data_IF_380340438630
#
_entry.id   IF_380340438630
#
_cell.length_a   1.000
_cell.length_b   1.000
_cell.length_c   1.000
_cell.angle_alpha   90.00
_cell.angle_beta   90.00
_cell.angle_gamma   90.00
#
_symmetry.space_group_name_H-M   'P 1'
#
loop_
_entity.id
_entity.type
_entity.pdbx_description
1 polymer ?
#
# COMPACT_ATOMS: atom_id res chain seq x y z
N UNK A 1 11.25 -65.33 1.37
CA UNK A 1 12.55 -64.14 1.13
C UNK A 1 11.99 -63.85 -0.86
N UNK A 2 11.70 -62.63 -0.51
CA UNK A 2 12.14 -61.67 -1.70
C UNK A 2 10.67 -60.71 -1.80
N UNK A 3 11.20 -59.38 -1.78
CA UNK A 3 10.53 -58.30 -1.90
C UNK A 3 10.81 -57.81 -3.18
N UNK A 4 9.79 -57.12 -4.08
CA UNK A 4 9.70 -55.49 -4.13
C UNK A 4 9.02 -55.45 -5.56
N UNK A 5 8.85 -54.40 -6.02
CA UNK A 5 8.12 -53.21 -5.58
C UNK A 5 6.75 -52.59 -6.69
N UNK A 6 6.77 -51.53 -5.86
CA UNK A 6 5.74 -50.49 -6.61
C UNK A 6 4.73 -49.82 -6.04
N UNK A 7 4.04 -48.67 -5.61
CA UNK A 7 5.01 -47.34 -5.85
C UNK A 7 3.90 -46.34 -5.19
N UNK A 8 4.76 -45.66 -4.38
CA UNK A 8 4.43 -44.33 -3.46
C UNK A 8 4.15 -42.64 -4.66
N UNK A 9 3.49 -42.85 -4.92
CA UNK A 9 2.97 -41.78 -5.54
C UNK A 9 3.93 -40.50 -4.96
N UNK A 10 4.79 -40.31 -5.08
CA UNK A 10 5.73 -38.39 -4.69
C UNK A 10 4.66 -37.23 -5.55
N UNK A 11 3.68 -37.00 -5.16
CA UNK A 11 3.35 -35.52 -5.86
C UNK A 11 4.49 -34.64 -5.60
N UNK A 12 4.77 -33.83 -6.83
CA UNK A 12 6.08 -32.95 -6.98
C UNK A 12 5.06 -31.88 -7.52
N UNK A 13 6.59 -30.72 -6.63
CA UNK A 13 6.42 -29.45 -6.65
C UNK A 13 5.10 -27.78 -6.67
N UNK A 14 5.19 -27.46 -5.39
CA UNK A 14 4.64 -26.04 -5.69
C UNK A 14 5.49 -25.28 -5.87
N UNK A 15 4.86 -24.15 -6.82
CA UNK A 15 6.12 -23.02 -7.94
C UNK A 15 5.91 -21.83 -6.80
N UNK A 16 7.58 -20.91 -6.99
CA UNK A 16 7.68 -20.04 -6.26
C UNK A 16 6.76 -18.94 -6.06
N UNK A 17 5.86 -18.34 -6.88
CA UNK A 17 5.02 -17.45 -7.08
C UNK A 17 3.67 -17.66 -6.27
N UNK A 18 3.45 -19.10 -5.76
CA UNK A 18 2.73 -19.32 -5.10
C UNK A 18 2.96 -19.05 -3.39
N UNK A 19 4.29 -18.97 -2.91
CA UNK A 19 4.68 -18.70 -1.32
C UNK A 19 3.94 -17.42 -1.28
N UNK A 20 4.17 -16.57 -1.31
CA UNK A 20 4.38 -15.23 -1.23
C UNK A 20 3.23 -14.53 -1.88
N UNK A 21 2.62 -14.55 -2.65
CA UNK A 21 0.96 -14.49 -3.25
C UNK A 21 0.01 -14.62 -1.85
N UNK A 22 0.44 -16.31 -1.47
CA UNK A 22 -0.14 -16.95 -0.89
C UNK A 22 0.38 -16.58 0.84
N UNK A 23 1.32 -16.04 1.24
CA UNK A 23 1.48 -15.38 2.44
C UNK A 23 0.98 -13.78 2.42
N UNK A 24 0.66 -12.97 1.71
CA UNK A 24 0.15 -11.85 1.59
C UNK A 24 -1.65 -12.03 1.82
N UNK A 25 -2.25 -13.00 0.53
CA UNK A 25 -3.53 -13.35 1.05
C UNK A 25 -3.75 -14.18 2.85
N UNK A 26 -3.02 -14.29 2.94
CA UNK A 26 -2.93 -15.26 4.65
C UNK A 26 -3.04 -14.02 5.39
N UNK A 27 -1.78 -13.15 5.22
CA UNK A 27 -2.11 -12.18 6.00
C UNK A 27 -3.08 -10.81 6.11
N UNK A 28 -3.91 -10.91 5.00
CA UNK A 28 -4.90 -10.38 4.74
C UNK A 28 -6.12 -10.91 5.27
N UNK A 29 -6.36 -12.23 4.93
CA UNK A 29 -7.33 -13.11 5.81
C UNK A 29 -7.65 -13.05 7.56
N UNK A 30 -6.21 -12.99 8.22
CA UNK A 30 -5.81 -12.83 9.37
C UNK A 30 -6.58 -11.79 9.80
N UNK A 31 -6.01 -10.71 8.91
CA UNK A 31 -6.60 -9.31 9.61
C UNK A 31 -8.25 -9.24 9.48
N UNK A 32 -8.66 -9.61 8.56
CA UNK A 32 -10.71 -10.25 8.88
C UNK A 32 -11.30 -11.12 9.90
N UNK A 33 -10.83 -11.87 10.10
CA UNK A 33 -10.99 -13.18 10.71
C UNK A 33 -10.76 -12.28 12.04
N UNK A 34 -10.15 -11.54 12.69
CA UNK A 34 -10.44 -10.93 13.73
C UNK A 34 -11.44 -10.28 13.91
N UNK A 35 -11.76 -9.53 13.03
CA UNK A 35 -13.48 -8.75 12.49
C UNK A 35 -14.42 -10.05 12.47
N UNK A 36 -14.14 -10.91 11.76
CA UNK A 36 -15.26 -11.84 11.10
C UNK A 36 -15.84 -13.04 12.62
N UNK A 37 -15.24 -12.85 13.51
CA UNK A 37 -15.49 -14.04 14.49
C UNK A 37 -16.90 -13.39 15.63
N UNK A 38 -17.34 -12.17 14.82
CA UNK A 38 -18.79 -11.63 15.82
C UNK A 38 -20.03 -12.00 15.15
N UNK A 39 -20.20 -12.86 13.96
CA UNK A 39 -21.55 -13.01 13.02
C UNK A 39 -21.64 -14.18 12.33
N UNK A 40 -22.48 -15.16 12.84
CA UNK A 40 -22.48 -16.39 12.17
C UNK A 40 -23.90 -16.49 11.27
N UNK A 41 -24.34 -17.10 10.34
CA UNK A 41 -25.22 -16.93 9.08
C UNK A 41 -25.29 -18.04 8.58
N UNK A 42 -26.49 -18.58 7.95
CA UNK A 42 -26.96 -19.02 6.95
C UNK A 42 -28.44 -18.96 6.05
N UNK A 43 -28.80 -17.99 6.60
CA UNK A 43 -30.33 -17.43 5.97
C UNK A 43 -30.05 -15.94 5.27
N UNK A 44 -29.57 -15.70 6.06
CA UNK A 44 -29.02 -14.07 6.14
C UNK A 44 -28.26 -13.61 4.50
N UNK A 45 -27.60 -14.25 3.46
CA UNK A 45 -26.79 -14.20 3.01
C UNK A 45 -27.33 -14.15 1.41
N UNK A 46 -28.69 -14.07 1.46
CA UNK A 46 -29.55 -13.64 0.43
C UNK A 46 -29.92 -12.64 0.28
N UNK A 47 -30.20 -11.91 1.04
CA UNK A 47 -30.81 -10.57 1.28
C UNK A 47 -29.53 -9.25 1.13
N UNK A 48 -28.33 -9.78 1.26
CA UNK A 48 -27.34 -9.07 1.36
C UNK A 48 -26.79 -9.27 -0.30
N UNK A 49 -26.82 -10.31 -0.69
CA UNK A 49 -26.56 -10.20 -2.23
C UNK A 49 -27.28 -9.22 -2.91
N UNK A 50 -28.46 -8.73 -3.12
CA UNK A 50 -29.70 -7.97 -3.71
C UNK A 50 -29.16 -7.10 -3.34
N UNK A 51 -29.31 -6.48 -2.17
CA UNK A 51 -28.61 -5.31 -1.77
C UNK A 51 -27.58 -4.55 -2.04
N UNK A 52 -26.48 -5.52 -2.42
CA UNK A 52 -25.23 -5.56 -2.96
C UNK A 52 -25.20 -5.35 -4.48
N UNK A 53 -25.41 -6.19 -5.19
CA UNK A 53 -26.07 -5.31 -6.37
C UNK A 53 -26.35 -4.35 -6.81
N UNK A 54 -27.40 -3.86 -6.08
CA UNK A 54 -28.10 -2.55 -6.38
C UNK A 54 -27.45 -1.34 -6.13
N UNK A 55 -26.33 -1.24 -5.25
CA UNK A 55 -25.38 -0.58 -4.93
C UNK A 55 -24.10 -0.96 -6.01
N UNK A 56 -23.90 -2.10 -6.22
CA UNK A 56 -22.85 -1.76 -7.56
C UNK A 56 -23.39 -1.46 -8.49
N UNK A 57 -24.60 -1.98 -8.89
CA UNK A 57 -25.26 -1.21 -10.38
C UNK A 57 -25.14 0.48 -10.27
N UNK A 58 -25.59 0.81 -8.77
CA UNK A 58 -25.85 2.29 -8.80
C UNK A 58 -24.31 3.37 -8.83
N UNK A 59 -23.71 2.48 -8.38
CA UNK A 59 -21.72 2.83 -8.36
C UNK A 59 -21.02 2.75 -9.68
N UNK A 60 -21.72 1.82 -10.29
CA UNK A 60 -21.25 1.51 -11.81
C UNK A 60 -21.75 2.57 -12.68
N UNK A 61 -23.32 3.06 -12.37
CA UNK A 61 -23.44 4.18 -13.38
C UNK A 61 -22.70 5.46 -12.96
N UNK A 62 -22.55 5.79 -12.00
CA UNK A 62 -21.71 6.75 -11.44
C UNK A 62 -20.47 7.00 -11.80
N UNK A 63 -19.43 5.69 -11.94
CA UNK A 63 -18.42 5.30 -11.80
C UNK A 63 -17.39 6.06 -13.13
N UNK A 64 -18.37 6.75 -14.45
CA UNK A 64 -17.68 7.64 -15.24
C UNK A 64 -17.28 8.92 -15.02
N UNK A 65 -18.37 9.44 -14.45
CA UNK A 65 -18.77 10.58 -13.94
C UNK A 65 -17.62 11.37 -13.10
N UNK A 66 -17.52 9.91 -11.70
CA UNK A 66 -16.77 10.22 -10.34
C UNK A 66 -15.10 9.88 -11.01
N UNK A 67 -14.66 9.35 -12.36
CA UNK A 67 -13.78 8.69 -12.86
C UNK A 67 -13.10 10.19 -13.10
N UNK A 68 -13.96 10.82 -14.22
CA UNK A 68 -13.43 12.21 -14.51
C UNK A 68 -12.92 13.31 -13.33
N UNK A 69 -14.12 13.64 -12.69
CA UNK A 69 -14.18 14.26 -10.97
C UNK A 69 -12.71 13.64 -10.23
N UNK A 70 -12.21 12.67 -10.57
CA UNK A 70 -11.14 12.30 -9.84
C UNK A 70 -9.77 12.97 -10.79
N UNK A 71 -9.94 12.73 -12.09
CA UNK A 71 -9.09 13.33 -12.76
C UNK A 71 -8.67 14.93 -12.49
N UNK A 72 -10.04 15.98 -12.17
CA UNK A 72 -9.75 17.01 -12.10
C UNK A 72 -8.95 17.25 -10.62
N UNK A 73 -9.26 16.57 -10.09
CA UNK A 73 -8.48 16.73 -8.46
C UNK A 73 -7.31 16.23 -8.03
N UNK A 74 -7.09 14.96 -9.47
CA UNK A 74 -5.50 14.70 -9.42
C UNK A 74 -4.55 16.06 -10.25
N UNK A 75 -4.78 16.47 -10.81
CA UNK A 75 -4.17 17.62 -11.63
C UNK A 75 -4.42 18.71 -11.15
N UNK A 76 -5.47 19.24 -10.01
CA UNK A 76 -5.36 20.24 -9.20
C UNK A 76 -4.84 20.09 -8.07
N UNK A 77 -4.19 18.58 -7.85
CA UNK A 77 -2.96 18.79 -6.36
C UNK A 77 -1.78 18.66 -7.10
N UNK A 78 -1.28 17.63 -8.00
CA UNK A 78 0.05 17.70 -8.66
C UNK A 78 -0.10 18.06 -9.83
N UNK A 79 -0.58 18.56 -10.43
CA UNK A 79 -0.55 19.09 -11.93
C UNK A 79 0.19 19.97 -12.03
N UNK A 80 1.21 20.56 -10.88
CA UNK A 80 1.81 21.60 -11.12
C UNK A 80 3.46 20.80 -11.03
N UNK A 81 3.61 19.42 -10.25
CA UNK A 81 4.87 18.78 -10.23
C UNK A 81 5.68 18.16 -11.53
N UNK A 82 4.86 18.41 -12.80
CA UNK A 82 4.76 17.88 -13.85
C UNK A 82 6.11 18.81 -14.60
N UNK A 83 6.19 19.91 -14.36
CA UNK A 83 6.77 21.18 -14.87
C UNK A 83 7.65 21.14 -13.92
N UNK A 84 7.94 21.03 -12.08
CA UNK A 84 8.29 21.12 -10.95
C UNK A 84 9.62 20.17 -10.75
N UNK A 85 9.26 18.75 -11.95
CA UNK A 85 10.34 17.59 -11.34
C UNK A 85 10.30 16.98 -13.28
N UNK A 86 10.30 17.87 -14.33
CA UNK A 86 10.64 17.67 -15.25
C UNK A 86 9.74 16.33 -16.12
N UNK A 87 9.03 15.86 -15.05
CA UNK A 87 8.06 14.91 -15.99
C UNK A 87 7.56 15.07 -17.65
N UNK A 88 7.80 14.42 -18.17
CA UNK A 88 7.55 13.96 -19.76
C UNK A 88 5.70 14.16 -19.52
N UNK A 89 5.20 15.32 -20.11
CA UNK A 89 3.69 15.15 -20.15
C UNK A 89 3.17 14.31 -20.65
N UNK A 90 3.58 13.40 -22.14
CA UNK A 90 3.04 12.92 -22.75
C UNK A 90 2.81 11.21 -22.28
N UNK A 91 3.52 11.36 -20.81
CA UNK A 91 3.80 9.70 -20.13
C UNK A 91 2.60 9.68 -19.26
N UNK A 92 1.69 10.71 -18.96
CA UNK A 92 0.33 11.56 -18.38
C UNK A 92 -0.67 11.51 -19.29
N UNK A 93 -1.31 10.05 -19.91
CA UNK A 93 -2.82 10.34 -20.72
C UNK A 93 -4.15 10.19 -19.69
N UNK A 94 -4.65 11.44 -19.29
CA UNK A 94 -5.83 11.82 -18.55
C UNK A 94 -7.34 10.20 -19.11
N UNK A 95 -7.35 9.88 -20.09
CA UNK A 95 -8.23 9.81 -20.79
C UNK A 95 -7.59 7.59 -20.56
N UNK A 96 -6.37 7.52 -20.74
CA UNK A 96 -5.74 6.31 -20.97
C UNK A 96 -6.52 6.04 -19.28
N UNK A 97 -5.76 6.89 -18.20
CA UNK A 97 -5.83 6.73 -16.50
C UNK A 97 -6.65 6.23 -16.37
N UNK A 98 -8.10 7.22 -17.43
CA UNK A 98 -9.71 7.06 -16.42
C UNK A 98 -10.50 5.68 -17.24
N UNK A 99 -9.77 5.16 -18.44
CA UNK A 99 -10.22 3.84 -19.29
C UNK A 99 -9.59 3.18 -17.50
N UNK A 100 -8.36 2.88 -17.42
CA UNK A 100 -7.77 2.01 -16.82
C UNK A 100 -8.34 2.06 -15.25
N UNK A 101 -8.81 3.12 -15.26
CA UNK A 101 -9.73 2.94 -13.72
C UNK A 101 -10.94 2.60 -13.64
N UNK A 102 -11.55 2.85 -14.50
CA UNK A 102 -13.20 1.94 -14.92
C UNK A 102 -13.23 0.55 -15.27
N UNK A 103 -12.14 0.12 -15.62
CA UNK A 103 -12.02 -1.30 -16.06
C UNK A 103 -12.08 -1.88 -14.80
N UNK A 104 -11.48 -1.67 -13.75
CA UNK A 104 -10.31 -1.88 -12.41
C UNK A 104 -11.75 -2.03 -11.70
N UNK A 105 -12.11 -0.59 -11.43
CA UNK A 105 -13.43 -0.25 -10.28
C UNK A 105 -14.51 -1.29 -10.46
N UNK A 106 -14.94 -1.50 -12.47
CA UNK A 106 -15.69 -2.39 -12.56
C UNK A 106 -15.54 -3.71 -12.21
N UNK A 107 -14.50 -4.71 -12.20
CA UNK A 107 -13.93 -5.25 -11.90
C UNK A 107 -14.40 -5.80 -9.99
N UNK A 108 -14.39 -4.67 -9.52
CA UNK A 108 -14.37 -4.57 -7.92
C UNK A 108 -15.39 -4.45 -7.89
N UNK A 109 -16.38 -4.18 -8.33
CA UNK A 109 -18.06 -3.62 -8.17
C UNK A 109 -18.57 -5.28 -8.41
N UNK A 110 -18.60 -5.28 -9.55
CA UNK A 110 -18.89 -7.31 -9.81
C UNK A 110 -18.19 -8.14 -8.83
N UNK A 111 -17.09 -7.73 -8.23
CA UNK A 111 -16.74 -9.07 -7.31
C UNK A 111 -17.65 -8.66 -6.01
N UNK A 112 -17.72 -7.03 -5.62
CA UNK A 112 -18.65 -6.60 -4.23
C UNK A 112 -20.13 -7.59 -4.67
N UNK A 113 -20.50 -7.02 -5.80
CA UNK A 113 -22.39 -7.50 -6.15
C UNK A 113 -22.38 -9.05 -6.15
N UNK A 114 -21.03 -9.61 -6.02
CA UNK A 114 -21.12 -11.33 -5.90
C UNK A 114 -20.54 -12.13 -5.00
N UNK A 115 -20.59 -11.13 -4.03
CA UNK A 115 -19.93 -11.15 -2.26
C UNK A 115 -18.71 -11.85 -2.77
N UNK A 116 -17.46 -11.82 -3.86
CA UNK A 116 -16.45 -12.38 -3.52
C UNK A 116 -15.56 -12.14 -2.96
N UNK A 117 -15.02 -12.82 -1.72
CA UNK A 117 -14.78 -12.23 -0.49
C UNK A 117 -13.30 -11.60 -1.50
N UNK A 118 -13.24 -9.81 -0.59
CA UNK A 118 -11.97 -9.72 -0.82
C UNK A 118 -10.36 -9.89 -1.21
N UNK A 119 -10.38 -11.12 -0.42
CA UNK A 119 -9.12 -11.37 -0.70
C UNK A 119 -8.92 -12.47 -2.23
N UNK A 120 -10.19 -12.22 -2.78
CA UNK A 120 -10.27 -13.20 -4.04
C UNK A 120 -10.00 -12.03 -4.94
N UNK A 121 -10.46 -10.64 -4.79
CA UNK A 121 -10.04 -9.65 -5.30
C UNK A 121 -8.59 -9.60 -5.94
N UNK A 122 -7.88 -9.40 -5.27
CA UNK A 122 -6.50 -9.39 -5.41
C UNK A 122 -5.63 -10.77 -6.46
N UNK A 123 -6.42 -11.04 -6.31
CA UNK A 123 -6.47 -12.45 -7.80
C UNK A 123 -7.09 -12.10 -8.67
N UNK A 124 -7.96 -11.91 -8.96
CA UNK A 124 -8.67 -11.47 -10.09
C UNK A 124 -8.02 -9.98 -10.57
N UNK A 125 -7.62 -8.76 -10.11
CA UNK A 125 -7.08 -8.01 -10.30
C UNK A 125 -5.52 -7.38 -10.34
N UNK A 126 -5.01 -8.32 -9.87
CA UNK A 126 -3.64 -8.14 -9.15
C UNK A 126 -2.00 -7.95 -10.28
N UNK A 127 -2.74 -9.34 -11.29
CA UNK A 127 -2.29 -8.74 -12.68
C UNK A 127 -1.90 -7.73 -13.39
N UNK A 128 -3.70 -6.95 -13.46
CA UNK A 128 -3.72 -6.21 -14.48
C UNK A 128 -3.16 -4.27 -13.70
N UNK A 129 -3.55 -4.54 -12.54
CA UNK A 129 -2.89 -3.76 -11.47
C UNK A 129 -1.10 -3.61 -12.07
N UNK A 130 -0.64 -4.46 -11.48
CA UNK A 130 1.00 -4.84 -11.96
C UNK A 130 0.82 -4.38 -13.31
N UNK A 131 0.62 -4.65 -14.41
CA UNK A 131 0.23 -4.32 -15.75
C UNK A 131 0.17 -2.41 -15.94
N UNK A 132 -0.63 -2.45 -14.90
CA UNK A 132 -1.05 -0.89 -15.23
C UNK A 132 0.06 -0.05 -14.31
N UNK A 133 0.54 -0.64 -13.40
CA UNK A 133 1.44 0.09 -12.46
C UNK A 133 3.00 -0.19 -13.97
N UNK A 134 3.30 -0.95 -14.50
CA UNK A 134 4.44 -1.33 -14.95
C UNK A 134 3.97 -0.74 -16.29
N UNK A 135 3.05 -0.35 -16.57
CA UNK A 135 3.07 0.51 -18.12
C UNK A 135 3.15 2.01 -17.62
N UNK A 136 3.15 2.36 -17.01
CA UNK A 136 3.25 4.21 -16.39
C UNK A 136 4.27 4.35 -16.17
N UNK A 137 4.99 3.16 -14.97
CA UNK A 137 6.65 3.91 -14.73
C UNK A 137 7.43 3.37 -15.32
N UNK A 138 7.07 2.25 -16.11
CA UNK A 138 8.68 2.17 -17.23
C UNK A 138 9.96 2.89 -17.90
N UNK A 139 9.19 4.28 -17.87
CA UNK A 139 9.60 5.66 -18.69
C UNK A 139 10.29 6.47 -17.35
N UNK A 140 9.11 6.68 -16.30
CA UNK A 140 9.37 7.58 -15.27
C UNK A 140 8.54 7.04 -14.17
N UNK A 141 9.08 6.72 -13.05
CA UNK A 141 8.35 6.23 -11.74
C UNK A 141 7.46 6.77 -11.39
N UNK A 142 7.80 8.40 -10.99
CA UNK A 142 6.58 9.39 -10.47
C UNK A 142 5.59 9.50 -11.22
N UNK A 143 5.38 9.03 -12.49
CA UNK A 143 3.91 8.87 -13.13
C UNK A 143 3.00 8.38 -12.50
N UNK A 144 3.28 7.21 -11.81
CA UNK A 144 2.21 6.31 -10.66
C UNK A 144 1.68 7.80 -9.65
N UNK A 145 2.02 7.99 -9.20
CA UNK A 145 1.59 9.66 -8.12
C UNK A 145 0.43 9.93 -8.95
N UNK A 146 0.37 10.03 -10.17
CA UNK A 146 -0.88 10.67 -10.91
C UNK A 146 -1.72 9.40 -11.33
N UNK A 147 -1.67 8.51 -11.32
CA UNK A 147 -2.36 6.90 -11.79
C UNK A 147 -2.72 6.50 -10.20
N UNK A 148 -2.29 6.60 -8.99
CA UNK A 148 -2.72 6.05 -8.11
C UNK A 148 -2.98 7.20 -6.92
N UNK A 149 -3.22 8.20 -7.15
CA UNK A 149 -4.29 9.65 -6.66
C UNK A 149 -5.63 9.45 -7.90
N UNK A 150 -5.59 9.22 -9.31
CA UNK A 150 -6.61 9.31 -9.77
C UNK A 150 -7.70 8.10 -9.30
N UNK A 151 -7.21 6.92 -9.02
CA UNK A 151 -7.83 5.61 -8.77
C UNK A 151 -8.17 6.17 -7.30
N UNK A 152 -7.50 6.57 -6.18
CA UNK A 152 -8.02 6.79 -5.11
C UNK A 152 -8.54 7.62 -5.05
N UNK A 153 -9.00 8.55 -5.45
CA UNK A 153 -10.16 9.70 -5.71
C UNK A 153 -11.23 9.67 -6.13
N UNK A 154 -11.51 8.63 -7.37
CA UNK A 154 -12.33 7.68 -7.89
C UNK A 154 -12.70 6.75 -6.72
N UNK A 155 -12.12 5.99 -6.15
CA UNK A 155 -12.89 4.77 -5.38
C UNK A 155 -13.11 5.98 -3.88
N UNK A 156 -12.82 6.51 -3.20
CA UNK A 156 -13.18 7.94 -2.59
C UNK A 156 -14.49 8.29 -2.82
N UNK A 157 -14.58 9.09 -3.66
CA UNK A 157 -15.95 9.58 -4.37
C UNK A 157 -17.20 8.39 -4.27
N UNK A 158 -16.90 7.44 -4.84
CA UNK A 158 -17.31 6.23 -5.49
C UNK A 158 -18.12 5.69 -3.74
N UNK A 159 -17.17 5.64 -3.08
CA UNK A 159 -17.74 5.48 -1.48
C UNK A 159 -18.65 6.33 -0.82
N UNK A 160 -18.71 7.71 -1.14
CA UNK A 160 -19.41 8.85 -0.84
C UNK A 160 -20.96 8.36 -1.33
N UNK A 161 -21.09 8.19 -2.35
CA UNK A 161 -22.51 7.77 -2.60
C UNK A 161 -22.99 6.14 -2.10
N UNK A 162 -22.68 5.55 -1.32
CA UNK A 162 -22.93 4.91 -0.26
C UNK A 162 -23.08 5.07 0.90
N UNK A 163 -25.05 5.24 1.14
CA UNK A 163 -25.54 5.48 2.02
C UNK A 163 -25.31 5.17 3.59
N UNK A 164 -25.13 3.39 3.86
CA UNK A 164 -24.90 2.58 4.48
C UNK A 164 -23.55 2.56 5.10
N UNK A 165 -22.92 2.78 6.47
CA UNK A 165 -21.50 3.33 7.03
C UNK A 165 -21.09 1.53 6.93
N UNK A 166 -21.90 0.37 7.29
CA UNK A 166 -21.34 -1.25 6.96
C UNK A 166 -21.31 -1.32 5.56
N UNK A 167 -22.03 -0.74 4.57
CA UNK A 167 -21.49 -1.46 3.07
C UNK A 167 -20.67 -0.28 2.63
N UNK A 168 -20.32 1.13 2.95
CA UNK A 168 -18.91 1.51 3.12
C UNK A 168 -17.91 0.68 3.02
N UNK A 169 -17.49 0.55 4.59
CA UNK A 169 -16.89 -0.41 5.38
C UNK A 169 -16.55 -1.74 4.44
N UNK A 170 -17.42 -2.36 3.82
CA UNK A 170 -17.34 -3.51 3.56
C UNK A 170 -16.70 -3.17 1.66
N UNK A 171 -17.38 -2.69 1.15
CA UNK A 171 -16.20 -1.56 -0.14
C UNK A 171 -15.14 -1.29 -0.27
N UNK A 172 -14.49 -0.62 1.01
CA UNK A 172 -13.56 0.13 1.22
C UNK A 172 -12.35 -1.32 1.56
N UNK A 173 -13.06 -2.23 1.70
CA UNK A 173 -11.76 -3.36 1.51
C UNK A 173 -11.36 -3.84 0.04
N UNK A 174 -12.65 -3.98 -0.86
CA UNK A 174 -12.19 -3.83 -2.17
C UNK A 174 -11.04 -2.72 -2.67
N UNK A 175 -11.65 -1.48 -2.46
CA UNK A 175 -10.88 -0.30 -3.08
C UNK A 175 -9.29 -0.26 -2.57
N UNK A 176 -9.18 -1.03 -0.81
CA UNK A 176 -7.70 -1.12 -0.64
C UNK A 176 -6.90 -1.84 -1.45
N UNK A 177 -7.75 -2.86 -1.99
CA UNK A 177 -6.91 -3.98 -2.83
C UNK A 177 -6.37 -3.34 -4.16
N UNK A 178 -7.17 -2.63 -4.43
CA UNK A 178 -6.90 -1.37 -5.66
C UNK A 178 -5.28 -1.03 -5.42
N UNK A 179 -5.91 0.57 -4.33
CA UNK A 179 -4.71 1.35 -4.12
C UNK A 179 -3.66 0.19 -3.46
N UNK A 180 -3.75 -0.48 -3.14
CA UNK A 180 -2.45 -0.66 -2.21
C UNK A 180 -1.35 -1.11 -3.61
N UNK A 181 -2.36 -2.21 -4.61
CA UNK A 181 -1.38 -2.35 -5.87
C UNK A 181 -0.78 -0.96 -6.24
N UNK A 182 -0.96 0.06 -6.62
CA UNK A 182 -1.32 0.80 -7.55
C UNK A 182 0.33 1.36 -5.94
N UNK A 183 0.28 1.83 -5.08
CA UNK A 183 0.95 2.53 -4.20
C UNK A 183 2.12 1.57 -3.87
N UNK A 184 2.01 0.24 -3.80
CA UNK A 184 3.37 -0.76 -3.62
C UNK A 184 3.93 -1.24 -5.09
N UNK A 185 5.22 -1.54 -5.04
CA UNK A 185 5.71 -2.53 -6.07
C UNK A 185 5.55 -4.13 -5.55
N UNK A 186 4.37 -4.56 -5.15
CA UNK A 186 3.58 -5.51 -5.07
C UNK A 186 4.39 -7.28 -6.05
N UNK A 187 3.94 -7.03 -7.35
CA UNK A 187 4.40 -7.23 -8.46
C UNK A 187 6.10 -7.38 -8.31
N UNK A 188 6.82 -6.42 -8.41
CA UNK A 188 8.20 -6.53 -8.61
C UNK A 188 9.06 -7.41 -6.96
N UNK A 189 8.13 -6.70 -6.32
CA UNK A 189 8.26 -7.88 -5.12
C UNK A 189 8.40 -9.06 -5.03
N UNK A 190 7.12 -9.59 -5.45
CA UNK A 190 6.86 -11.25 -5.81
C UNK A 190 7.77 -11.41 -6.78
N UNK A 191 7.91 -10.78 -7.71
CA UNK A 191 9.21 -11.17 -8.63
C UNK A 191 10.63 -11.82 -7.96
N UNK A 192 10.95 -10.84 -7.29
CA UNK A 192 12.15 -10.57 -6.34
C UNK A 192 11.97 -11.45 -5.40
N UNK A 193 10.91 -12.00 -5.09
CA UNK A 193 10.69 -12.91 -4.15
C UNK A 193 11.22 -14.67 -5.07
N UNK A 194 10.84 -14.32 -5.93
CA UNK A 194 10.47 -15.58 -7.01
C UNK A 194 11.88 -15.98 -7.06
N UNK A 195 13.08 -14.66 -7.51
CA UNK A 195 14.18 -15.21 -8.23
C UNK A 195 15.20 -15.22 -6.88
N UNK A 196 14.82 -15.57 -5.57
CA UNK A 196 15.28 -16.47 -4.38
C UNK A 196 15.46 -17.70 -4.16
N UNK A 197 16.42 -18.12 -3.61
CA UNK A 197 16.53 -19.45 -3.41
C UNK A 197 15.64 -19.92 -2.48
N UNK A 198 15.34 -21.42 -2.41
CA UNK A 198 14.27 -21.57 -1.04
C UNK A 198 14.68 -21.38 0.45
N UNK A 199 16.10 -21.85 0.33
CA UNK A 199 16.54 -21.27 1.54
C UNK A 199 17.52 -20.02 1.99
N UNK A 200 17.23 -19.04 1.05
CA UNK A 200 17.56 -17.50 1.22
C UNK A 200 17.06 -16.89 2.22
N UNK A 201 18.39 -16.77 3.66
CA UNK A 201 18.18 -15.57 4.44
C UNK A 201 17.11 -14.11 4.58
N UNK A 202 17.31 -14.05 3.85
CA UNK A 202 16.73 -12.67 3.04
C UNK A 202 15.06 -12.98 2.38
N UNK A 203 15.21 -14.24 2.10
CA UNK A 203 13.28 -14.49 1.75
C UNK A 203 12.95 -14.67 2.85
N UNK A 204 13.71 -15.52 4.13
CA UNK A 204 13.01 -16.25 4.91
C UNK A 204 12.52 -15.00 5.71
N UNK A 205 13.45 -13.79 5.90
CA UNK A 205 13.52 -12.90 6.96
C UNK A 205 11.89 -11.74 6.23
N UNK A 206 11.37 -11.92 5.46
CA UNK A 206 10.58 -10.81 4.71
C UNK A 206 9.48 -11.98 4.64
N UNK A 207 9.30 -13.60 4.50
CA UNK A 207 7.87 -13.98 4.48
C UNK A 207 7.78 -14.11 6.10
N UNK A 208 8.96 -13.95 7.44
CA UNK A 208 8.84 -13.75 8.91
C UNK A 208 7.88 -12.26 9.14
N UNK A 209 8.22 -11.22 8.55
CA UNK A 209 7.80 -10.25 8.50
C UNK A 209 6.22 -9.69 7.90
N UNK A 210 6.05 -10.11 6.39
CA UNK A 210 5.19 -9.94 5.95
C UNK A 210 3.72 -9.82 6.77
N UNK A 211 3.49 -11.28 7.72
CA UNK A 211 2.33 -11.57 8.20
C UNK A 211 2.05 -10.19 9.31
N UNK A 212 3.01 -9.73 9.57
CA UNK A 212 2.75 -8.82 10.72
C UNK A 212 2.92 -7.38 10.12
N UNK A 213 3.31 -7.18 9.12
CA UNK A 213 3.55 -5.53 8.40
C UNK A 213 2.47 -4.60 8.70
N UNK A 214 1.47 -5.18 8.45
CA UNK A 214 0.52 -3.90 8.87
C UNK A 214 0.11 -3.39 10.96
N UNK A 215 0.54 -4.87 11.55
CA UNK A 215 0.67 -4.57 12.92
C UNK A 215 1.59 -3.49 13.42
N UNK A 216 2.52 -3.77 12.43
CA UNK A 216 4.27 -2.97 12.65
C UNK A 216 3.19 -1.32 11.86
N UNK A 217 2.88 -1.00 10.94
CA UNK A 217 2.71 0.09 10.48
C UNK A 217 1.65 0.73 11.40
N UNK A 218 0.44 0.53 12.10
CA UNK A 218 -0.51 0.54 12.89
C UNK A 218 0.08 0.57 14.39
N UNK A 219 1.44 0.31 14.59
CA UNK A 219 1.87 0.72 15.88
C UNK A 219 2.45 2.26 15.75
N UNK A 220 3.51 2.02 14.52
CA UNK A 220 4.33 3.09 14.05
C UNK A 220 3.52 4.67 14.42
N UNK A 221 2.20 4.07 13.05
CA UNK A 221 1.67 5.26 13.54
C UNK A 221 0.88 5.81 14.41
N UNK A 222 0.37 4.70 15.77
CA UNK A 222 -0.33 4.98 16.75
C UNK A 222 0.89 5.89 17.47
N UNK A 223 2.00 5.24 17.77
CA UNK A 223 4.00 6.32 18.54
C UNK A 223 3.36 7.45 17.40
N UNK A 224 3.62 7.70 16.60
CA UNK A 224 3.74 8.91 15.93
C UNK A 224 2.77 10.37 16.25
N UNK A 225 1.49 9.57 16.30
CA UNK A 225 0.03 10.29 16.79
C UNK A 225 0.29 10.74 18.63
N UNK A 226 0.60 9.85 18.99
CA UNK A 226 1.34 10.66 20.23
C UNK A 226 2.44 11.21 20.76
N UNK A 227 4.33 11.31 19.47
CA UNK A 227 4.77 11.45 19.53
C UNK A 227 4.36 13.14 19.20
N UNK A 228 3.38 13.70 18.44
CA UNK A 228 2.86 14.70 17.70
C UNK A 228 1.42 14.93 17.41
N UNK A 229 0.59 14.85 18.92
CA UNK A 229 -0.82 15.06 18.71
C UNK A 229 -1.42 16.36 18.20
N UNK A 230 -0.31 17.53 18.08
CA UNK A 230 -1.25 18.32 16.99
C UNK A 230 -0.85 19.17 15.83
N UNK A 231 -0.02 17.97 15.36
CA UNK A 231 0.01 17.69 13.63
C UNK A 231 -0.82 17.76 13.02
N UNK A 232 -0.77 18.69 11.56
CA UNK A 232 -2.21 18.47 10.53
C UNK A 232 -1.58 18.61 9.69
N UNK A 233 -1.78 17.92 8.49
CA UNK A 233 -1.53 17.42 7.13
C UNK A 233 -2.22 18.55 6.08
N UNK A 234 -2.49 17.93 4.87
CA UNK A 234 -3.74 18.57 4.04
C UNK A 234 -4.98 18.49 4.10
N UNK A 235 -4.71 17.16 4.96
CA UNK A 235 -6.04 16.23 5.19
C UNK A 235 -6.28 16.37 6.38
N UNK A 236 -6.01 17.05 7.15
CA UNK A 236 -6.40 17.48 8.95
C UNK A 236 -5.41 16.77 9.66
N UNK A 237 -5.62 16.83 11.05
CA UNK A 237 -5.01 15.45 12.04
C UNK A 237 -5.13 14.47 11.93
N UNK A 238 -3.29 14.19 12.55
CA UNK A 238 -3.05 12.36 12.69
C UNK A 238 -4.22 11.49 13.32
N UNK A 239 -5.12 12.24 14.10
CA UNK A 239 -6.14 11.37 14.62
C UNK A 239 -7.21 11.59 13.83
N UNK A 240 -7.67 11.85 12.72
CA UNK A 240 -8.33 11.91 11.83
C UNK A 240 -8.06 10.71 10.98
N UNK A 241 -9.45 10.06 11.18
CA UNK A 241 -9.69 8.13 10.58
C UNK A 241 -8.83 8.74 8.67
N UNK A 242 -9.12 8.77 8.05
CA UNK A 242 -8.80 9.23 6.58
C UNK A 242 -7.21 9.32 6.70
N UNK A 243 -6.14 10.61 7.70
CA UNK A 243 -5.59 10.38 8.26
C UNK A 243 -4.34 9.54 8.31
N UNK A 244 -5.03 8.73 9.61
CA UNK A 244 -4.47 7.54 9.92
C UNK A 244 -4.77 6.46 9.27
N UNK A 245 -5.26 6.67 8.17
CA UNK A 245 -5.91 5.01 7.45
C UNK A 245 -3.89 5.32 5.92
N UNK A 246 -4.45 6.59 5.83
CA UNK A 246 -3.31 6.65 4.38
C UNK A 246 -1.35 6.71 5.25
N UNK A 247 -1.43 7.35 6.45
CA UNK A 247 -0.56 7.47 7.57
C UNK A 247 0.34 5.76 7.56
N UNK A 248 -0.83 4.81 8.05
CA UNK A 248 -0.62 3.33 7.54
C UNK A 248 -0.36 2.34 6.22
N UNK A 249 -1.18 2.98 4.86
CA UNK A 249 -1.14 3.11 3.67
C UNK A 249 0.73 3.31 3.26
N UNK A 250 1.47 4.94 3.73
CA UNK A 250 2.61 4.78 3.85
C UNK A 250 3.99 4.15 4.12
N UNK A 251 3.41 3.70 5.51
CA UNK A 251 3.86 3.05 5.91
C UNK A 251 4.16 1.53 5.57
N UNK A 252 3.26 1.12 5.38
CA UNK A 252 3.24 -0.44 4.60
C UNK A 252 4.26 0.09 3.33
N UNK A 253 3.76 1.10 2.43
CA UNK A 253 4.40 1.06 1.36
C UNK A 253 5.82 1.40 1.61
N UNK A 254 6.73 1.68 2.57
CA UNK A 254 7.85 1.68 2.98
C UNK A 254 8.66 0.18 3.33
N UNK A 255 7.70 -0.72 4.18
CA UNK A 255 8.17 -1.70 3.77
C UNK A 255 8.11 -2.99 2.77
N UNK A 256 7.18 -2.55 2.08
CA UNK A 256 7.36 -3.31 0.53
C UNK A 256 8.60 -2.67 0.18
N UNK A 257 8.91 -1.27 -0.12
CA UNK A 257 10.74 -1.41 -0.46
C UNK A 257 11.34 -1.44 -0.30
N UNK A 258 11.46 -1.40 1.35
CA UNK A 258 12.48 -2.07 1.91
C UNK A 258 12.61 -3.62 1.99
N UNK A 259 11.37 -4.65 1.45
CA UNK A 259 11.39 -5.90 1.15
C UNK A 259 12.07 -6.04 -0.04
N UNK A 260 11.41 -5.43 -1.14
CA UNK A 260 12.56 -5.07 -2.85
C UNK A 260 13.96 -4.80 -2.85
N UNK A 261 14.36 -4.05 -1.89
CA UNK A 261 15.53 -3.49 -1.68
C UNK A 261 16.55 -5.28 -1.22
N UNK A 262 16.22 -5.46 -0.27
CA UNK A 262 16.31 -6.85 0.29
C UNK A 262 16.92 -7.95 -0.48
N UNK A 263 15.41 -8.58 -1.13
CA UNK A 263 15.65 -9.54 -2.41
C UNK A 263 16.35 -9.32 -3.55
N UNK A 264 16.17 -7.91 -3.83
CA UNK A 264 17.49 -7.42 -4.84
C UNK A 264 18.70 -7.29 -4.72
N UNK A 265 18.89 -7.39 -3.19
CA UNK A 265 20.14 -7.12 -2.90
C UNK A 265 20.88 -5.62 -3.35
N UNK A 266 19.89 -4.21 -3.43
CA UNK A 266 20.22 -2.79 -4.20
C UNK A 266 19.16 -2.09 -3.56
N UNK A 267 19.66 -0.95 -3.46
CA UNK A 267 18.78 0.36 -3.10
C UNK A 267 17.91 1.32 -4.16
N UNK A 268 17.43 0.02 -5.31
CA UNK A 268 17.25 0.32 -6.83
C UNK A 268 15.63 1.25 -6.71
N UNK A 269 14.96 0.42 -5.74
CA UNK A 269 13.51 0.72 -5.36
C UNK A 269 13.18 1.51 -5.04
N UNK A 270 14.03 1.96 -3.88
CA UNK A 270 14.19 2.73 -2.85
C UNK A 270 14.49 4.27 -3.97
N UNK A 271 15.73 4.17 -4.31
CA UNK A 271 16.38 5.11 -5.38
C UNK A 271 15.10 5.87 -6.05
N UNK A 272 14.80 5.13 -7.16
CA UNK A 272 14.72 5.48 -8.38
C UNK A 272 13.08 5.62 -8.55
N UNK A 273 12.10 5.00 -7.17
CA UNK A 273 10.77 4.91 -7.61
C UNK A 273 10.35 5.97 -6.06
N UNK A 274 10.46 5.14 -4.83
CA UNK A 274 10.22 5.37 -3.81
C UNK A 274 10.63 7.04 -3.69
N UNK A 275 12.22 7.14 -3.61
CA UNK A 275 11.92 8.69 -3.06
C UNK A 275 11.86 9.59 -3.91
N UNK A 276 12.00 9.35 -5.39
CA UNK A 276 11.21 10.38 -6.15
C UNK A 276 9.64 10.42 -6.39
N UNK A 277 9.07 9.78 -6.17
CA UNK A 277 7.82 9.81 -5.53
C UNK A 277 7.43 10.84 -3.93
N UNK A 278 8.27 10.25 -3.51
CA UNK A 278 7.54 11.04 -1.98
C UNK A 278 7.72 12.59 -2.26
N UNK A 279 9.30 12.64 -2.86
CA UNK A 279 9.14 14.32 -3.23
C UNK A 279 8.16 15.04 -3.82
N UNK A 280 7.84 13.96 -4.39
CA UNK A 280 7.02 14.69 -5.57
C UNK A 280 5.21 15.05 -4.66
N UNK A 281 5.52 14.34 -4.42
CA UNK A 281 3.24 14.00 -3.58
C UNK A 281 3.46 14.85 -2.10
N UNK A 282 4.86 14.46 -0.94
CA UNK A 282 4.64 14.86 0.30
C UNK A 282 4.56 16.57 0.43
N UNK A 283 5.30 17.20 -0.26
CA UNK A 283 5.15 18.67 -0.48
C UNK A 283 3.70 19.10 -0.75
N UNK A 284 3.28 18.59 -2.04
CA UNK A 284 1.84 18.57 -2.22
C UNK A 284 0.92 18.18 -1.04
N UNK A 285 1.19 17.70 -0.72
CA UNK A 285 0.46 16.74 0.18
C UNK A 285 0.29 17.27 1.85
N UNK A 286 1.42 18.68 1.97
CA UNK A 286 1.93 19.50 3.35
C UNK A 286 2.21 17.70 3.98
N UNK A 287 2.98 17.02 3.78
CA UNK A 287 3.58 16.02 4.91
C UNK A 287 4.85 16.58 5.21
N UNK A 288 4.95 16.68 6.50
CA UNK A 288 6.78 17.69 6.85
C UNK A 288 7.40 16.45 6.55
N UNK A 289 8.95 16.82 6.36
CA UNK A 289 9.64 14.98 6.46
C UNK A 289 10.63 14.90 7.68
N UNK A 290 9.85 15.81 8.69
CA UNK A 290 10.30 15.10 10.26
C UNK A 290 9.21 14.20 10.37
N UNK A 291 8.20 13.77 10.22
CA UNK A 291 6.86 12.89 10.19
C UNK A 291 7.67 11.57 9.54
N UNK A 292 8.25 11.72 8.38
CA UNK A 292 8.68 11.09 7.50
C UNK A 292 10.05 10.38 8.16
N UNK A 293 10.73 11.12 8.89
CA UNK A 293 11.92 10.77 9.23
C UNK A 293 11.93 10.20 10.66
N UNK A 294 10.60 10.23 11.85
CA UNK A 294 9.90 9.82 13.13
C UNK A 294 9.83 8.44 12.12
N UNK A 295 8.86 8.11 11.34
CA UNK A 295 8.26 7.17 10.90
C UNK A 295 9.86 6.08 10.51
N UNK A 296 10.29 6.42 9.67
CA UNK A 296 11.13 5.80 9.04
C UNK A 296 12.58 5.03 10.57
N UNK A 297 12.70 5.95 11.94
CA UNK A 297 13.03 5.69 12.57
C UNK A 297 12.35 4.18 13.56
N UNK A 298 11.02 4.92 13.65
CA UNK A 298 10.26 3.97 14.54
C UNK A 298 9.97 2.77 13.74
N UNK A 299 9.95 2.48 12.04
CA UNK A 299 9.89 1.69 11.50
C UNK A 299 11.87 0.13 12.03
N UNK A 300 12.52 1.00 11.58
CA UNK A 300 13.32 0.37 12.33
C UNK A 300 13.56 -0.18 13.60
N UNK A 301 13.18 0.24 14.32
CA UNK A 301 12.91 -0.25 15.59
C UNK A 301 11.80 -1.50 15.97
N UNK A 302 10.85 -1.28 15.09
CA UNK A 302 9.68 -2.17 14.97
C UNK A 302 9.85 -3.83 14.03
N UNK A 303 11.23 -3.14 13.35
CA UNK A 303 11.56 -4.67 12.73
C UNK A 303 12.73 -5.21 13.69
N UNK A 304 13.44 -4.37 14.52
CA UNK A 304 14.71 -4.92 14.96
C UNK A 304 14.30 -5.70 16.26
N UNK A 305 12.81 -5.47 16.63
CA UNK A 305 12.23 -6.03 17.79
C UNK A 305 11.62 -7.53 17.28
N UNK A 306 11.58 -7.77 16.18
CA UNK A 306 10.73 -8.69 15.69
C UNK A 306 11.88 -10.06 14.92
N UNK A 307 12.76 -9.61 14.67
CA UNK A 307 14.41 -10.31 14.04
C UNK A 307 15.11 -10.43 14.78
N UNK A 308 15.99 -11.67 14.75
CA UNK A 308 16.83 -12.06 15.37
C UNK A 308 18.18 -11.32 15.26
N UNK A 309 18.83 -11.05 16.01
CA UNK A 309 20.21 -10.18 15.63
C UNK A 309 20.93 -10.33 14.28
N UNK A 310 21.02 -11.77 13.43
CA UNK A 310 21.45 -12.07 12.24
C UNK A 310 20.49 -11.43 11.46
N UNK A 311 19.50 -11.71 11.50
CA UNK A 311 18.73 -11.55 10.14
C UNK A 311 18.51 -9.87 10.36
N UNK A 312 18.70 -9.09 11.20
CA UNK A 312 18.53 -7.60 11.21
C UNK A 312 20.06 -7.37 10.48
N UNK A 313 21.00 -7.77 10.67
CA UNK A 313 22.26 -7.31 9.29
C UNK A 313 21.85 -7.23 7.88
N UNK A 314 20.76 -8.01 7.76
CA UNK A 314 20.42 -8.01 6.22
C UNK A 314 19.36 -6.71 6.02
N UNK A 315 19.20 -5.76 6.91
CA UNK A 315 18.11 -4.85 6.69
C UNK A 315 18.73 -2.91 7.27
N UNK A 316 20.38 -3.57 7.61
CA UNK A 316 20.88 -2.17 7.95
C UNK A 316 21.34 -1.51 7.05
N UNK A 317 21.98 -2.25 5.75
CA UNK A 317 22.24 -1.05 4.87
C UNK A 317 21.44 -0.49 3.77
N UNK A 318 19.77 -0.84 4.15
CA UNK A 318 18.74 -0.28 3.39
C UNK A 318 18.28 1.01 4.41
N UNK A 319 18.24 0.44 6.00
CA UNK A 319 17.79 1.77 6.54
C UNK A 319 19.06 2.27 6.66
N UNK A 320 19.95 2.08 6.41
CA UNK A 320 20.82 3.43 6.69
C UNK A 320 20.80 3.98 5.43
N UNK A 321 20.44 3.74 4.06
CA UNK A 321 20.50 4.65 2.59
C UNK A 321 19.10 5.59 2.83
N UNK A 322 17.90 4.60 3.84
CA UNK A 322 16.48 5.51 4.00
C UNK A 322 16.88 6.51 4.54
N UNK A 323 18.05 6.47 5.73
CA UNK A 323 17.85 7.35 6.83
C UNK A 323 18.63 8.72 6.30
N UNK A 324 19.65 8.37 5.14
CA UNK A 324 20.29 9.03 4.67
C UNK A 324 20.17 10.17 3.86
N UNK A 325 18.97 9.28 2.64
CA UNK A 325 18.12 9.53 1.78
C UNK A 325 17.12 10.91 2.62
N UNK A 326 16.63 10.74 3.52
CA UNK A 326 15.67 11.71 4.20
C UNK A 326 15.72 12.21 5.06
N UNK A 327 17.57 12.53 5.33
CA UNK A 327 18.09 13.13 6.02
C UNK A 327 17.47 14.91 6.19
N UNK A 328 17.95 15.36 7.25
CA UNK A 328 18.21 16.73 7.17
C UNK A 328 18.84 17.70 6.29
N UNK A 329 19.69 17.12 5.78
CA UNK A 329 20.60 17.41 4.77
C UNK A 329 20.42 17.43 3.53
N UNK A 330 19.66 16.07 3.04
CA UNK A 330 18.26 16.83 2.32
C UNK A 330 17.37 17.66 2.33
N UNK A 331 16.67 17.25 3.38
CA UNK A 331 15.40 17.87 3.78
C UNK A 331 15.95 19.12 4.90
N UNK A 332 16.33 19.86 5.15
CA UNK A 332 16.86 21.07 5.96
C UNK A 332 15.11 21.26 6.60
N UNK A 333 14.85 21.63 8.10
CA UNK A 333 13.55 22.09 8.75
C UNK A 333 13.09 23.29 7.95
N UNK A 334 12.25 23.66 7.64
CA UNK A 334 12.12 24.81 7.37
C UNK A 334 11.94 26.11 8.59
N UNK A 335 11.96 27.61 8.27
CA UNK A 335 11.71 28.09 9.16
C UNK A 335 10.49 28.12 9.80
N UNK A 336 9.45 27.81 9.14
CA UNK A 336 8.30 27.60 9.57
C UNK A 336 8.28 26.38 10.95
N UNK A 337 9.29 25.63 10.91
CA UNK A 337 9.33 24.44 11.39
C UNK A 337 9.35 24.80 12.86
N UNK A 338 10.18 26.17 13.16
CA UNK A 338 10.60 26.51 14.62
C UNK A 338 9.47 26.96 16.06
N UNK A 339 8.30 26.79 15.19
CA UNK A 339 7.06 27.14 16.57
C UNK A 339 6.93 25.13 16.54
N UNK A 340 7.57 24.43 16.33
CA UNK A 340 7.35 23.07 16.39
C UNK A 340 8.83 22.71 17.88
N UNK A 341 9.63 23.17 17.90
CA UNK A 341 10.78 23.14 18.75
C UNK A 341 10.36 22.98 20.36
N UNK A 342 9.36 23.96 20.32
CA UNK A 342 8.45 23.80 21.71
C UNK A 342 7.97 23.10 22.10
N UNK A 343 7.93 22.45 21.29
CA UNK A 343 7.23 20.98 21.83
C UNK A 343 8.21 19.52 21.97
N UNK A 344 9.56 19.55 21.74
CA UNK A 344 10.76 19.16 22.11
C UNK A 344 11.17 19.39 23.30
N UNK A 345 11.01 19.96 23.86
CA UNK A 345 11.48 21.21 24.76
C UNK A 345 10.51 20.33 26.21
N UNK A 346 9.38 19.49 25.90
CA UNK A 346 8.35 19.16 27.34
C UNK A 346 8.72 17.64 27.54
N UNK A 347 9.90 16.98 27.02
CA UNK A 347 10.44 15.72 27.73
C UNK A 347 10.40 14.32 26.58
N UNK A 348 11.52 14.89 25.51
CA UNK A 348 11.73 13.28 25.49
C UNK A 348 13.31 13.14 25.06
N UNK A 349 14.39 12.68 26.15
CA UNK A 349 15.92 12.54 25.53
C UNK A 349 15.86 10.98 25.26
N UNK A 350 17.05 11.04 24.21
CA UNK A 350 17.24 10.22 23.04
C UNK A 350 16.88 9.00 23.56
#
# INVERSE_FOLDING_TARGET
MKQNPNQGEKSINQTPIQSLAKLWAKKYIQNLETKEAATGEKAWVSAYEKERSEIAEKLMYSLRYTSLQAWQKTEYLIGREIQRHQINPRLIDPWQISEDAFEIYEKALESYAKMIAPQHLARIVGSYLGQIRDKYTSADPRTIGFVALQFHYTGQMLLSEVSSVWEQNQLLAYFKVIDDHLYMPLQRAYDAAASQDYDSPALSVVQMLLPCSTEIARNICQRTIELYPRYLSHSGSLHHPVVKTSSIRDVEMFQVYLWVCVLENNISAIQQELFPLCVMLYPALKVHWELVRQMINLMGKEFSSRVEPEQRQLFVPYFQALREMFSPEVFPESIDDEMWRTARSMGATL
#
